data_IF_567838042618
#
_entry.id   IF_567838042618
#
_cell.length_a   1.000
_cell.length_b   1.000
_cell.length_c   1.000
_cell.angle_alpha   90.00
_cell.angle_beta   90.00
_cell.angle_gamma   90.00
#
_symmetry.space_group_name_H-M   'P 1'
#
loop_
_entity.id
_entity.type
_entity.pdbx_description
1 polymer ?
#
# COMPACT_ATOMS: atom_id res chain seq x y z
N UNK A 1 74.70 35.16 -12.69
CA UNK A 1 75.34 36.73 -13.05
C UNK A 1 73.88 37.54 -13.19
N UNK A 2 74.45 38.78 -12.06
CA UNK A 2 74.02 40.02 -12.07
C UNK A 2 72.46 40.56 -10.96
N UNK A 3 72.62 40.46 -10.07
CA UNK A 3 72.20 41.66 -9.54
C UNK A 3 71.90 43.00 -10.01
N UNK A 4 70.51 43.68 -9.71
CA UNK A 4 70.32 44.99 -8.81
C UNK A 4 68.81 44.97 -8.03
N UNK A 5 69.37 45.52 -6.74
CA UNK A 5 69.25 45.90 -6.09
C UNK A 5 68.33 47.77 -5.80
N UNK A 6 67.59 47.91 -5.85
CA UNK A 6 67.22 49.64 -4.96
C UNK A 6 65.87 49.90 -4.22
N UNK A 7 66.20 49.68 -2.61
CA UNK A 7 65.31 50.78 -1.99
C UNK A 7 65.45 52.38 -2.26
N UNK A 8 64.92 52.87 -1.40
CA UNK A 8 63.77 53.19 -0.65
C UNK A 8 63.18 54.96 -1.03
N UNK A 9 61.97 55.63 -0.68
CA UNK A 9 61.82 56.72 -0.49
C UNK A 9 60.46 56.79 0.63
N UNK A 10 60.72 57.53 1.86
CA UNK A 10 59.13 57.39 2.46
C UNK A 10 58.70 58.81 2.04
N UNK A 11 57.66 58.99 2.44
CA UNK A 11 56.82 60.41 2.68
C UNK A 11 55.61 60.20 3.18
N UNK A 12 55.84 60.64 4.48
CA UNK A 12 54.39 60.96 4.82
C UNK A 12 52.91 61.87 4.99
N UNK A 13 52.38 61.59 5.63
CA UNK A 13 51.04 62.49 6.17
C UNK A 13 49.71 62.77 5.06
N UNK A 14 48.81 62.00 5.27
CA UNK A 14 47.58 62.31 6.42
C UNK A 14 46.12 61.78 6.96
N UNK A 15 45.95 61.61 8.00
CA UNK A 15 45.01 61.14 8.95
C UNK A 15 43.70 61.78 7.99
N UNK A 16 42.54 60.71 7.68
CA UNK A 16 41.35 61.10 7.11
C UNK A 16 40.67 59.74 8.49
N UNK A 17 39.91 60.48 8.92
CA UNK A 17 38.86 59.47 9.58
C UNK A 17 37.96 59.63 8.82
N UNK A 18 37.15 57.92 8.72
CA UNK A 18 36.27 57.94 7.62
C UNK A 18 35.52 56.99 8.32
N UNK A 19 34.42 57.20 8.81
CA UNK A 19 33.34 56.51 9.92
C UNK A 19 32.65 55.70 8.92
N UNK A 20 33.14 54.23 9.46
CA UNK A 20 32.27 53.44 8.20
C UNK A 20 31.20 52.53 8.94
N UNK A 21 29.40 53.18 8.82
CA UNK A 21 28.68 52.60 8.70
C UNK A 21 28.73 50.91 8.97
N UNK A 22 28.86 50.16 9.60
CA UNK A 22 28.51 48.63 9.72
C UNK A 22 26.66 48.97 9.44
N UNK A 23 26.52 48.77 8.06
CA UNK A 23 24.97 47.86 7.58
C UNK A 23 24.98 46.04 8.04
N UNK A 24 24.29 45.77 9.37
CA UNK A 24 24.12 44.74 9.41
C UNK A 24 22.71 44.30 8.67
N UNK A 25 23.03 43.69 7.46
CA UNK A 25 22.33 43.07 6.90
C UNK A 25 21.24 42.17 7.63
N UNK A 26 20.52 42.60 8.27
CA UNK A 26 19.07 41.31 8.53
C UNK A 26 18.80 40.59 7.13
N UNK A 27 20.02 39.00 7.12
CA UNK A 27 19.05 37.79 6.36
C UNK A 27 17.56 37.52 7.15
N UNK A 28 16.75 37.47 6.18
CA UNK A 28 15.41 36.90 7.18
C UNK A 28 16.39 35.37 7.08
N UNK A 29 16.15 34.63 8.02
CA UNK A 29 16.33 33.54 8.37
C UNK A 29 14.77 32.33 7.85
N UNK A 30 15.26 32.54 6.90
CA UNK A 30 13.98 31.21 6.02
C UNK A 30 13.75 30.02 7.02
N UNK A 31 12.86 29.91 8.40
CA UNK A 31 13.02 29.16 9.00
C UNK A 31 12.40 27.79 7.80
N UNK A 32 13.02 26.77 7.70
CA UNK A 32 12.97 25.40 7.15
C UNK A 32 11.66 25.00 7.95
N UNK A 33 10.20 24.96 7.56
CA UNK A 33 9.72 24.25 8.60
C UNK A 33 10.00 22.95 8.51
N UNK A 34 10.37 22.60 9.35
CA UNK A 34 10.69 21.19 10.36
C UNK A 34 9.20 19.90 9.43
N UNK A 35 9.41 19.16 8.60
CA UNK A 35 8.81 18.74 8.05
C UNK A 35 8.37 18.12 9.07
N UNK A 36 7.11 18.09 10.22
CA UNK A 36 6.71 16.89 10.87
C UNK A 36 6.90 15.88 10.68
N UNK A 37 7.40 14.76 11.21
CA UNK A 37 7.79 13.18 10.98
C UNK A 37 5.85 13.14 10.78
N UNK A 38 5.82 12.43 9.56
CA UNK A 38 4.31 12.04 9.12
C UNK A 38 3.53 11.30 10.17
N UNK A 39 2.31 11.58 10.68
CA UNK A 39 1.81 10.85 11.67
C UNK A 39 2.02 9.17 11.40
N UNK A 40 3.10 8.51 12.59
CA UNK A 40 3.00 7.41 12.31
C UNK A 40 1.57 6.61 12.52
N UNK A 41 0.70 6.14 11.47
CA UNK A 41 -0.23 5.43 11.68
C UNK A 41 -0.26 4.44 10.20
N UNK A 42 -1.64 3.44 10.76
CA UNK A 42 -1.19 2.25 9.90
C UNK A 42 -2.54 2.36 8.97
N UNK A 43 -2.71 1.75 7.79
CA UNK A 43 -1.08 1.21 6.98
C UNK A 43 -0.63 2.97 6.68
N UNK A 44 0.81 2.67 6.43
CA UNK A 44 1.65 3.65 6.26
C UNK A 44 0.84 4.61 4.72
N UNK A 45 0.88 5.79 4.64
CA UNK A 45 0.70 6.70 3.67
C UNK A 45 1.41 6.53 2.23
N UNK A 46 0.85 6.22 1.39
CA UNK A 46 1.41 6.17 0.11
C UNK A 46 0.10 6.11 -1.06
N UNK A 47 -0.23 7.50 -1.10
CA UNK A 47 -1.13 7.89 -2.30
C UNK A 47 -0.10 7.98 -3.79
N UNK A 48 -0.55 6.74 -4.26
CA UNK A 48 -0.11 6.39 -5.39
C UNK A 48 -1.04 4.70 -6.07
N UNK A 49 -1.01 4.52 -7.49
CA UNK A 49 -1.06 3.66 -8.10
C UNK A 49 -0.87 2.01 -7.20
N UNK A 50 -1.97 1.59 -6.29
CA UNK A 50 -1.66 0.71 -5.69
C UNK A 50 -1.16 0.72 -4.16
N UNK A 51 -1.27 2.15 -4.34
CA UNK A 51 -1.14 2.57 -2.28
C UNK A 51 -2.18 2.67 -1.74
N UNK A 52 -2.30 3.63 -0.59
CA UNK A 52 -3.12 3.96 0.34
C UNK A 52 -2.55 5.39 0.68
N UNK A 53 -4.07 6.51 0.29
CA UNK A 53 -4.49 7.11 0.73
C UNK A 53 -4.63 7.66 2.38
N UNK A 54 -4.74 8.74 2.99
CA UNK A 54 -4.55 8.50 4.54
C UNK A 54 -5.33 10.10 4.31
N UNK A 55 -6.53 10.32 4.38
CA UNK A 55 -7.03 11.53 4.23
C UNK A 55 -7.88 11.79 5.57
N UNK A 56 -7.63 12.66 6.07
CA UNK A 56 -7.87 13.46 7.84
C UNK A 56 -9.01 14.25 7.13
N UNK A 57 -9.99 13.55 7.76
CA UNK A 57 -11.64 14.35 8.01
C UNK A 57 -11.82 15.53 9.48
N UNK A 58 -11.17 15.51 10.29
CA UNK A 58 -10.80 16.18 11.40
C UNK A 58 -11.72 15.70 12.48
N UNK A 59 -12.08 16.70 13.37
CA UNK A 59 -13.04 16.66 14.86
C UNK A 59 -13.95 16.35 14.26
N UNK A 60 -15.17 14.93 14.74
CA UNK A 60 -16.05 15.03 14.77
C UNK A 60 -16.79 14.46 15.83
N UNK A 61 -18.01 14.46 16.45
CA UNK A 61 -18.28 13.81 17.86
C UNK A 61 -18.49 12.23 17.68
N UNK A 62 -19.52 12.20 16.08
CA UNK A 62 -19.61 10.67 15.65
C UNK A 62 -18.74 10.35 14.33
N UNK A 63 -18.48 9.07 13.88
CA UNK A 63 -18.06 8.76 13.06
C UNK A 63 -18.48 8.81 11.63
N UNK A 64 -17.51 10.05 10.99
CA UNK A 64 -17.53 10.09 9.37
C UNK A 64 -17.82 9.14 8.52
N UNK A 65 -18.73 9.03 7.69
CA UNK A 65 -19.37 8.52 6.40
C UNK A 65 -18.35 8.60 5.21
N UNK A 66 -17.50 7.99 4.49
CA UNK A 66 -16.85 8.42 3.26
C UNK A 66 -16.60 7.63 2.18
N UNK A 67 -17.07 8.12 0.98
CA UNK A 67 -17.20 6.96 -0.11
C UNK A 67 -15.60 7.87 -1.13
N UNK A 68 -15.32 6.68 -1.44
CA UNK A 68 -14.54 7.04 -3.26
C UNK A 68 -15.93 6.40 -4.71
N UNK A 69 -16.44 7.46 -5.23
CA UNK A 69 -17.97 7.14 -6.30
C UNK A 69 -18.71 6.93 -5.07
N UNK A 70 -19.19 5.61 -5.33
CA UNK A 70 -20.00 4.16 -4.54
C UNK A 70 -19.36 3.40 -3.91
N UNK A 71 -18.18 3.47 -3.84
CA UNK A 71 -17.34 2.73 -2.52
C UNK A 71 -17.11 3.10 -1.39
N UNK A 72 -17.97 2.51 -0.61
CA UNK A 72 -17.57 2.53 1.29
C UNK A 72 -16.22 2.62 1.51
N UNK A 73 -15.71 3.93 1.86
CA UNK A 73 -14.38 4.10 2.85
C UNK A 73 -14.19 3.45 4.39
N UNK A 74 -13.16 2.54 4.38
CA UNK A 74 -12.48 2.95 5.80
C UNK A 74 -12.29 4.45 6.54
N UNK A 75 -13.13 4.13 7.88
CA UNK A 75 -12.75 5.47 8.50
C UNK A 75 -12.68 5.40 10.23
N UNK A 76 -11.25 5.50 10.41
CA UNK A 76 -10.58 5.09 11.91
C UNK A 76 -10.30 6.46 12.60
N UNK A 77 -10.03 6.35 13.67
CA UNK A 77 -9.72 7.23 14.67
C UNK A 77 -10.87 7.62 15.99
N UNK A 78 -10.86 8.62 16.54
CA UNK A 78 -11.91 9.35 17.47
C UNK A 78 -12.48 10.25 17.44
N UNK A 79 -13.38 11.06 18.62
CA UNK A 79 -13.86 12.33 18.02
C UNK A 79 -12.92 13.64 18.06
N UNK A 80 -11.79 13.21 18.74
CA UNK A 80 -11.12 14.40 18.49
C UNK A 80 -10.45 14.49 16.92
N UNK A 81 -10.30 13.23 16.36
CA UNK A 81 -9.47 13.38 14.67
C UNK A 81 -10.22 11.64 13.96
N UNK A 82 -10.81 11.70 13.12
CA UNK A 82 -11.53 10.67 12.12
C UNK A 82 -10.45 10.81 10.57
N UNK A 83 -9.95 9.64 10.03
CA UNK A 83 -9.16 9.65 8.55
C UNK A 83 -9.90 8.45 8.12
N UNK A 84 -10.25 8.93 6.90
CA UNK A 84 -10.28 8.10 6.24
C UNK A 84 -9.26 7.13 5.42
N UNK A 85 -9.15 6.21 5.20
CA UNK A 85 -7.96 5.06 4.01
C UNK A 85 -8.51 5.12 3.17
N UNK A 86 -7.85 5.44 1.85
CA UNK A 86 -8.40 4.94 0.84
C UNK A 86 -7.72 4.47 -0.15
N UNK A 87 -8.07 2.71 -0.73
CA UNK A 87 -7.17 1.79 -1.03
C UNK A 87 -6.91 2.27 -2.94
N UNK A 88 -6.24 2.58 -3.47
CA UNK A 88 -5.78 3.52 -4.44
C UNK A 88 -5.81 2.18 -5.77
N UNK A 89 -6.80 1.75 -6.83
CA UNK A 89 -6.23 1.12 -7.65
C UNK A 89 -5.18 0.94 -8.14
N UNK A 90 -4.65 -0.38 -8.43
CA UNK A 90 -3.07 0.01 -9.78
C UNK A 90 -3.08 0.63 -10.47
N UNK A 91 -4.65 0.98 -11.34
CA UNK A 91 -5.03 1.02 -12.81
C UNK A 91 -5.17 2.43 -12.62
N UNK A 92 -4.81 2.92 -11.61
CA UNK A 92 -5.30 4.36 -11.51
C UNK A 92 -4.55 5.27 -11.87
N UNK A 93 -4.88 6.14 -12.29
CA UNK A 93 -3.58 7.21 -13.07
C UNK A 93 -3.63 8.43 -12.19
N UNK A 94 -2.32 8.78 -11.90
CA UNK A 94 -1.42 10.16 -11.58
C UNK A 94 -2.63 11.18 -11.68
N UNK A 95 -2.41 12.33 -10.46
CA UNK A 95 -3.71 13.41 -10.33
C UNK A 95 -4.38 13.41 -9.18
N UNK A 96 -5.16 14.72 -9.19
CA UNK A 96 -6.25 15.13 -8.22
C UNK A 96 -7.47 14.00 -8.13
N UNK A 97 -8.07 13.51 -7.22
CA UNK A 97 -8.78 12.64 -7.06
C UNK A 97 -9.80 13.10 -5.90
N UNK A 98 -10.94 12.84 -5.73
CA UNK A 98 -12.24 12.95 -4.34
C UNK A 98 -12.18 11.81 -3.89
N UNK A 99 -13.06 12.18 -2.30
CA UNK A 99 -13.85 11.67 -1.82
C UNK A 99 -14.89 12.67 -1.47
N UNK A 100 -16.09 12.08 -1.07
CA UNK A 100 -17.29 12.08 -0.64
C UNK A 100 -17.32 12.15 0.99
N UNK A 101 -17.31 13.24 1.86
CA UNK A 101 -18.16 12.81 3.64
C UNK A 101 -19.01 13.70 4.08
N UNK A 102 -19.92 12.40 4.22
CA UNK A 102 -20.98 12.86 5.44
C UNK A 102 -20.80 12.94 6.62
N UNK A 103 -20.61 13.94 7.32
CA UNK A 103 -20.39 14.62 8.58
C UNK A 103 -21.61 14.87 9.01
N UNK A 104 -21.96 15.60 10.37
CA UNK A 104 -22.87 16.13 11.13
C UNK A 104 -23.11 17.49 10.36
N UNK A 105 -22.03 18.34 9.95
CA UNK A 105 -22.41 19.45 8.85
C UNK A 105 -22.74 19.40 8.05
N UNK A 106 -23.02 18.32 7.90
CA UNK A 106 -23.55 17.85 6.45
C UNK A 106 -22.40 16.86 5.29
N UNK A 107 -23.01 17.48 3.75
CA UNK A 107 -22.22 16.64 2.92
C UNK A 107 -21.15 17.39 2.49
N UNK A 108 -19.84 17.29 2.36
CA UNK A 108 -18.26 17.45 1.25
C UNK A 108 -17.34 16.77 0.48
N UNK A 109 -17.09 17.28 -0.31
CA UNK A 109 -15.86 16.80 -1.15
C UNK A 109 -14.55 17.44 -0.28
N UNK A 110 -13.71 16.52 -0.34
CA UNK A 110 -12.01 16.46 0.16
C UNK A 110 -10.89 16.25 -1.22
N UNK A 111 -10.53 16.63 -1.38
CA UNK A 111 -9.46 16.53 -2.62
C UNK A 111 -8.16 16.13 -2.06
N UNK A 112 -7.37 15.30 -2.70
CA UNK A 112 -5.96 14.39 -2.33
C UNK A 112 -5.61 14.23 -3.96
N UNK A 113 -4.17 14.24 -4.14
CA UNK A 113 -3.39 14.15 -4.73
C UNK A 113 -2.70 12.56 -5.32
N UNK A 114 -2.89 11.88 -6.26
CA UNK A 114 -2.52 10.59 -6.59
C UNK A 114 -0.94 10.75 -7.32
N UNK A 115 0.02 10.61 -6.83
CA UNK A 115 1.26 10.69 -7.27
C UNK A 115 1.86 9.31 -8.23
N UNK A 116 3.07 9.57 -9.20
CA UNK A 116 2.70 8.88 -10.13
C UNK A 116 3.91 7.89 -9.42
N UNK A 117 3.86 6.72 -9.62
CA UNK A 117 4.81 5.22 -9.21
C UNK A 117 4.76 4.25 -10.70
N UNK A 118 6.35 4.19 -10.93
CA UNK A 118 6.88 2.92 -11.35
C UNK A 118 7.11 1.93 -10.75
N UNK A 119 6.41 0.52 -11.45
CA UNK A 119 7.07 -0.89 -10.74
C UNK A 119 7.76 -1.08 -11.61
N UNK A 120 8.62 -2.33 -11.15
CA UNK A 120 9.69 -3.15 -11.69
C UNK A 120 8.90 -3.82 -12.78
N UNK A 121 9.19 -4.09 -14.32
CA UNK A 121 8.98 -4.84 -15.06
C UNK A 121 9.69 -6.36 -15.32
N UNK A 122 9.43 -7.58 -15.51
CA UNK A 122 9.60 -8.52 -16.06
C UNK A 122 9.25 -9.25 -17.40
N UNK A 123 10.13 -9.38 -18.56
CA UNK A 123 9.83 -9.44 -19.88
C UNK A 123 10.81 -11.40 -19.51
N UNK A 124 9.55 -12.42 -20.10
CA UNK A 124 9.59 -13.77 -20.10
C UNK A 124 9.41 -14.21 -21.08
N UNK A 125 10.22 -15.06 -22.28
CA UNK A 125 9.98 -16.05 -23.04
C UNK A 125 9.27 -17.19 -22.28
N UNK A 126 8.20 -17.77 -22.29
CA UNK A 126 7.27 -18.91 -21.77
C UNK A 126 6.64 -19.46 -23.06
N UNK A 127 6.42 -20.62 -23.03
CA UNK A 127 5.95 -21.46 -23.89
C UNK A 127 4.09 -20.89 -24.04
N UNK A 128 3.58 -20.78 -25.60
CA UNK A 128 2.69 -20.31 -25.87
C UNK A 128 1.27 -21.39 -24.99
N UNK A 129 1.34 -22.67 -24.81
CA UNK A 129 0.14 -23.18 -23.77
C UNK A 129 0.81 -22.51 -22.40
N UNK A 130 1.62 -21.70 -21.68
CA UNK A 130 1.45 -21.20 -20.94
C UNK A 130 0.46 -19.88 -20.57
N UNK A 131 0.03 -19.44 -21.57
CA UNK A 131 -0.78 -18.19 -22.08
C UNK A 131 -2.26 -18.31 -22.43
N UNK A 132 -2.70 -19.42 -23.24
CA UNK A 132 -3.72 -19.34 -23.86
C UNK A 132 -4.56 -20.75 -22.64
N UNK A 133 -5.39 -20.36 -21.88
CA UNK A 133 -6.60 -21.32 -21.74
C UNK A 133 -7.55 -22.26 -22.38
N UNK A 134 -7.74 -23.04 -22.11
CA UNK A 134 -8.67 -23.94 -22.74
C UNK A 134 -9.93 -23.00 -22.49
N UNK A 135 -11.24 -23.59 -23.10
CA UNK A 135 -12.61 -22.59 -23.05
C UNK A 135 -13.31 -23.50 -22.05
N UNK A 136 -12.91 -24.47 -21.09
CA UNK A 136 -12.92 -24.98 -20.14
C UNK A 136 -12.82 -24.74 -18.71
N UNK A 137 -11.36 -24.12 -18.59
CA UNK A 137 -10.24 -23.31 -17.80
C UNK A 137 -11.18 -21.73 -17.79
N UNK A 138 -11.06 -21.36 -19.00
CA UNK A 138 -11.63 -19.77 -19.16
C UNK A 138 -13.05 -19.66 -18.15
N UNK A 139 -14.16 -20.63 -19.14
CA UNK A 139 -15.49 -20.97 -18.36
C UNK A 139 -15.23 -20.66 -16.77
N UNK A 140 -14.37 -21.33 -16.06
CA UNK A 140 -14.17 -22.01 -14.82
C UNK A 140 -13.75 -20.66 -14.34
N UNK A 141 -12.64 -19.94 -14.69
CA UNK A 141 -12.06 -18.76 -14.20
C UNK A 141 -12.79 -17.55 -14.28
N UNK A 142 -13.86 -17.08 -15.19
CA UNK A 142 -15.21 -16.06 -15.07
C UNK A 142 -16.27 -16.40 -14.26
N UNK A 143 -16.42 -17.97 -14.12
CA UNK A 143 -17.00 -17.54 -12.69
C UNK A 143 -16.98 -17.64 -11.32
N UNK A 144 -15.43 -18.03 -11.32
CA UNK A 144 -14.64 -17.70 -10.20
C UNK A 144 -14.27 -16.41 -10.01
N UNK A 145 -14.09 -15.67 -10.77
CA UNK A 145 -13.98 -14.22 -11.08
C UNK A 145 -15.27 -13.46 -10.58
N UNK A 146 -16.63 -13.97 -11.22
CA UNK A 146 -17.82 -13.14 -10.38
C UNK A 146 -17.75 -13.27 -9.09
N UNK A 147 -17.41 -14.19 -8.67
CA UNK A 147 -17.92 -15.17 -7.60
C UNK A 147 -16.96 -13.67 -6.49
N UNK A 148 -15.47 -13.88 -6.56
CA UNK A 148 -14.99 -13.42 -5.69
C UNK A 148 -15.11 -12.17 -6.45
N UNK A 149 -15.67 -10.86 -6.89
CA UNK A 149 -15.78 -9.94 -7.07
C UNK A 149 -17.20 -9.73 -5.53
N UNK A 150 -17.92 -10.63 -5.61
CA UNK A 150 -18.63 -10.71 -4.55
C UNK A 150 -18.23 -10.35 -3.09
N UNK A 151 -17.21 -11.25 -2.91
CA UNK A 151 -16.32 -11.42 -1.59
C UNK A 151 -15.53 -10.08 -1.43
N UNK A 152 -14.65 -9.58 -2.71
CA UNK A 152 -14.49 -8.39 -2.19
C UNK A 152 -15.56 -7.06 -2.05
N UNK A 153 -16.69 -7.02 -2.65
CA UNK A 153 -17.48 -6.16 -1.69
C UNK A 153 -18.03 -6.28 -0.83
N UNK A 154 -17.39 -7.29 0.28
CA UNK A 154 -17.78 -7.13 1.94
C UNK A 154 -17.40 -6.13 2.03
N UNK A 155 -18.59 -5.18 3.21
CA UNK A 155 -18.08 -4.05 3.90
C UNK A 155 -18.78 -4.50 5.55
N UNK A 156 -18.07 -4.70 6.65
CA UNK A 156 -18.66 -5.09 7.56
C UNK A 156 -18.22 -3.95 8.55
N UNK A 157 -18.57 -3.97 9.95
CA UNK A 157 -17.98 -2.87 11.08
C UNK A 157 -16.54 -2.45 10.84
N UNK A 158 -16.41 -1.70 11.01
CA UNK A 158 -15.12 -1.30 11.12
C UNK A 158 -14.35 -1.43 12.12
N UNK A 159 -12.74 -2.01 12.17
CA UNK A 159 -11.98 -2.37 13.50
C UNK A 159 -11.68 -1.58 14.24
N UNK A 160 -11.59 -2.00 15.61
CA UNK A 160 -11.59 -1.27 16.56
C UNK A 160 -10.39 -0.09 16.89
N UNK A 161 -9.34 -0.58 15.98
CA UNK A 161 -7.80 0.11 15.97
C UNK A 161 -7.05 0.37 14.79
N UNK A 162 -6.31 0.80 14.79
CA UNK A 162 -5.41 0.97 13.32
C UNK A 162 -4.73 -0.53 12.78
N UNK A 163 -4.93 -0.81 11.24
CA UNK A 163 -4.91 -2.39 10.62
C UNK A 163 -3.08 -2.04 10.69
N UNK A 164 -2.46 -2.34 11.80
CA UNK A 164 -1.39 -3.11 11.92
C UNK A 164 -1.45 -4.26 11.83
N UNK A 165 -0.73 -5.09 10.71
CA UNK A 165 -0.46 -6.09 10.17
C UNK A 165 0.68 -7.07 10.86
N UNK A 166 0.65 -8.53 11.24
CA UNK A 166 1.43 -9.27 11.03
C UNK A 166 1.81 -10.11 9.95
N UNK A 167 3.28 -10.31 9.48
CA UNK A 167 3.44 -11.46 8.12
C UNK A 167 2.65 -12.09 8.49
N UNK A 168 1.78 -12.99 7.45
CA UNK A 168 1.42 -14.18 7.57
C UNK A 168 1.80 -15.29 8.01
N UNK A 169 3.16 -15.44 7.41
CA UNK A 169 4.12 -16.97 7.22
C UNK A 169 5.25 -16.42 7.19
N UNK A 170 6.24 -16.80 8.12
CA UNK A 170 7.91 -16.86 7.51
C UNK A 170 8.25 -17.23 6.47
N UNK A 171 9.41 -16.22 6.19
CA UNK A 171 9.89 -16.51 4.99
C UNK A 171 10.55 -14.94 4.39
N UNK A 172 11.06 -15.21 3.12
CA UNK A 172 11.75 -14.10 1.95
C UNK A 172 10.48 -13.86 1.28
N UNK A 173 10.38 -12.45 0.96
CA UNK A 173 9.54 -11.68 0.35
C UNK A 173 10.40 -12.08 -0.95
N UNK A 174 9.77 -13.07 -2.39
CA UNK A 174 10.55 -13.48 -3.33
C UNK A 174 9.79 -12.67 -4.52
N UNK A 175 8.67 -12.19 -4.39
CA UNK A 175 7.86 -11.21 -5.61
C UNK A 175 7.18 -9.97 -4.92
N UNK A 176 7.20 -8.48 -5.19
CA UNK A 176 6.82 -7.39 -4.99
C UNK A 176 5.37 -7.11 -5.55
N UNK A 177 4.46 -6.52 -4.70
CA UNK A 177 3.35 -5.87 -5.62
C UNK A 177 3.37 -5.02 -6.85
N UNK A 178 2.92 -5.02 -7.41
CA UNK A 178 2.76 -4.36 -8.88
C UNK A 178 3.70 -4.72 -9.77
N UNK A 179 4.42 -5.26 -9.24
CA UNK A 179 5.21 -6.43 -10.90
C UNK A 179 4.66 -6.48 -12.17
N UNK A 180 5.09 -5.97 -13.26
CA UNK A 180 4.54 -6.06 -14.26
C UNK A 180 5.30 -7.33 -15.38
N UNK A 181 4.27 -8.07 -15.79
CA UNK A 181 5.06 -9.64 -16.16
C UNK A 181 4.76 -8.97 -17.62
N UNK A 182 5.29 -9.45 -18.59
CA UNK A 182 5.02 -9.24 -20.25
C UNK A 182 5.75 -10.80 -20.38
N UNK A 183 4.62 -11.23 -21.23
CA UNK A 183 5.01 -13.38 -21.56
C UNK A 183 5.13 -12.99 -23.44
N UNK A 184 6.27 -13.36 -23.65
CA UNK A 184 6.74 -13.04 -25.29
C UNK A 184 6.22 -11.63 -25.52
N UNK A 185 6.36 -10.88 -24.98
CA UNK A 185 6.13 -9.28 -24.98
C UNK A 185 4.52 -8.67 -24.55
N UNK A 186 3.49 -9.79 -24.75
CA UNK A 186 2.52 -9.69 -24.12
C UNK A 186 2.22 -9.04 -22.59
N UNK A 187 1.69 -7.79 -22.36
CA UNK A 187 1.44 -7.89 -20.74
C UNK A 187 0.33 -8.58 -19.65
N UNK A 188 0.86 -8.80 -18.75
CA UNK A 188 0.15 -9.27 -17.74
C UNK A 188 -0.80 -8.06 -16.91
N UNK A 189 -1.91 -9.39 -16.15
CA UNK A 189 -2.61 -8.35 -15.15
C UNK A 189 -0.70 -8.22 -13.80
N UNK A 190 -0.74 -6.85 -13.33
CA UNK A 190 0.07 -6.48 -12.51
C UNK A 190 -0.27 -7.86 -11.46
N UNK A 191 0.85 -8.04 -10.50
CA UNK A 191 1.21 -8.92 -9.41
C UNK A 191 0.28 -8.03 -8.08
N UNK A 192 -1.16 -8.62 -7.97
CA UNK A 192 -1.68 -7.81 -6.71
C UNK A 192 -1.67 -8.19 -5.29
N UNK A 193 -0.33 -8.51 -5.13
CA UNK A 193 -0.02 -8.88 -3.85
C UNK A 193 1.31 -9.20 -3.77
N UNK A 194 2.09 -10.12 -2.60
CA UNK A 194 3.12 -10.17 -1.90
C UNK A 194 3.21 -11.86 -2.09
N UNK A 195 4.09 -11.74 -2.97
CA UNK A 195 4.68 -13.59 -2.53
C UNK A 195 5.75 -13.67 -1.13
N UNK A 196 5.58 -14.76 -0.54
CA UNK A 196 6.38 -14.83 0.52
C UNK A 196 7.03 -16.22 0.34
N UNK A 197 7.84 -16.90 -0.07
CA UNK A 197 8.35 -18.28 -0.37
C UNK A 197 8.64 -18.38 1.17
N UNK A 198 8.25 -20.30 1.27
CA UNK A 198 8.39 -20.85 2.41
C UNK A 198 7.97 -22.36 1.93
N UNK A 199 8.78 -23.53 2.31
CA UNK A 199 8.41 -24.67 2.51
C UNK A 199 6.49 -25.14 2.26
N UNK A 200 6.48 -26.15 1.69
CA UNK A 200 4.94 -26.34 1.90
C UNK A 200 4.89 -27.82 3.20
N UNK A 201 3.89 -26.88 4.09
CA UNK A 201 3.91 -27.53 5.23
C UNK A 201 3.62 -25.82 6.26
N UNK A 202 4.65 -24.93 5.72
CA UNK A 202 4.68 -23.97 6.43
C UNK A 202 3.20 -23.19 7.46
N UNK A 203 3.35 -22.87 8.59
CA UNK A 203 2.26 -22.33 9.09
C UNK A 203 1.63 -20.79 8.19
N UNK A 204 0.51 -20.69 8.05
CA UNK A 204 -0.22 -19.73 7.89
C UNK A 204 -1.38 -19.22 8.69
N UNK A 205 -1.14 -17.80 9.12
CA UNK A 205 -1.62 -17.32 10.25
C UNK A 205 -2.57 -15.73 10.35
N UNK A 206 -3.56 -15.84 10.58
CA UNK A 206 -4.00 -14.39 10.27
C UNK A 206 -3.24 -13.54 10.73
N UNK A 207 -3.48 -12.40 9.60
CA UNK A 207 -2.36 -11.17 9.66
C UNK A 207 -2.51 -10.19 11.00
N UNK A 208 -4.08 -9.90 10.79
CA UNK A 208 -5.02 -9.48 12.00
C UNK A 208 -6.06 -10.03 12.22
N UNK A 209 -7.02 -9.51 13.31
CA UNK A 209 -8.36 -10.43 13.99
C UNK A 209 -8.92 -10.34 12.47
N UNK A 210 -10.14 -11.16 12.24
CA UNK A 210 -10.56 -11.19 10.76
C UNK A 210 -11.96 -12.34 11.31
N UNK A 211 -12.84 -12.41 10.51
CA UNK A 211 -13.74 -13.35 10.40
C UNK A 211 -13.36 -13.81 8.46
N UNK A 212 -13.61 -15.38 8.80
CA UNK A 212 -13.40 -16.23 7.56
C UNK A 212 -14.45 -15.62 6.57
N UNK A 213 -14.57 -15.17 5.93
CA UNK A 213 -15.70 -14.94 4.43
C UNK A 213 -15.84 -15.93 3.34
N UNK A 214 -14.36 -16.52 2.93
CA UNK A 214 -14.36 -17.41 1.91
C UNK A 214 -13.66 -18.32 1.99
N UNK A 215 -13.87 -19.80 1.07
CA UNK A 215 -12.30 -20.43 1.50
C UNK A 215 -13.16 -21.13 0.02
N UNK A 216 -12.08 -21.97 -0.56
CA UNK A 216 -12.25 -22.41 -2.07
C UNK A 216 -11.09 -22.71 -2.54
N UNK A 217 -11.26 -23.96 -4.01
CA UNK A 217 -9.83 -23.75 -4.64
C UNK A 217 -10.61 -23.62 -6.34
N UNK A 218 -9.41 -22.38 -6.43
CA UNK A 218 -10.07 -21.78 -7.63
C UNK A 218 -8.33 -21.74 -8.56
N UNK A 219 -8.80 -21.88 -10.02
CA UNK A 219 -8.17 -22.09 -11.02
C UNK A 219 -6.36 -21.83 -11.13
N UNK A 220 -6.61 -20.27 -10.52
CA UNK A 220 -5.26 -19.63 -10.20
C UNK A 220 -4.33 -19.91 -9.08
N UNK A 221 -5.61 -19.35 -8.10
CA UNK A 221 -5.06 -19.25 -6.87
C UNK A 221 -5.14 -20.52 -6.03
N UNK A 222 -5.10 -21.84 -6.08
CA UNK A 222 -5.78 -22.87 -5.63
C UNK A 222 -5.96 -22.80 -4.49
N UNK A 223 -5.49 -23.72 -3.31
CA UNK A 223 -6.54 -23.19 -2.16
C UNK A 223 -6.39 -21.53 -1.02
N UNK A 224 -7.70 -21.19 -1.43
CA UNK A 224 -7.61 -20.01 -0.63
C UNK A 224 -8.27 -19.90 0.37
N UNK A 225 -8.37 -18.82 0.91
CA UNK A 225 -9.01 -18.22 2.33
C UNK A 225 -8.77 -16.75 2.12
N UNK A 226 -10.06 -16.17 2.40
CA UNK A 226 -10.41 -14.74 2.35
C UNK A 226 -10.86 -14.27 3.89
N UNK A 227 -10.53 -13.75 4.30
CA UNK A 227 -10.49 -12.93 5.61
C UNK A 227 -11.18 -11.30 5.59
N UNK A 228 -12.00 -11.16 6.45
CA UNK A 228 -12.61 -9.67 6.37
C UNK A 228 -12.49 -9.21 7.92
N UNK A 229 -11.11 -8.02 7.88
CA UNK A 229 -10.72 -7.31 9.11
C UNK A 229 -11.78 -6.15 9.44
N UNK A 230 -12.77 -6.02 8.53
CA UNK A 230 -13.99 -4.72 8.96
C UNK A 230 -13.70 -3.99 7.91
N UNK A 231 -14.58 -3.55 8.00
CA UNK A 231 -14.77 -1.56 7.03
C UNK A 231 -14.39 -1.50 5.39
N UNK A 232 -14.59 -3.13 4.93
CA UNK A 232 -13.74 -3.29 3.82
C UNK A 232 -12.23 -3.43 3.45
N UNK A 233 -12.08 -3.63 4.36
CA UNK A 233 -10.41 -4.12 4.75
C UNK A 233 -10.50 -5.33 4.35
N UNK A 234 -9.70 -6.57 3.66
CA UNK A 234 -9.99 -7.52 3.61
C UNK A 234 -8.40 -8.18 3.26
N UNK A 235 -8.01 -9.74 3.21
CA UNK A 235 -7.09 -9.94 3.15
C UNK A 235 -7.64 -11.58 2.37
N UNK A 236 -6.55 -12.13 1.30
CA UNK A 236 -6.54 -13.60 0.70
C UNK A 236 -5.24 -14.05 0.73
N UNK A 237 -5.28 -15.27 1.45
CA UNK A 237 -4.04 -15.81 0.86
C UNK A 237 -4.29 -17.39 0.43
N UNK A 238 -3.63 -17.24 -0.48
CA UNK A 238 -3.66 -18.32 -1.44
C UNK A 238 -2.49 -19.66 -1.89
N UNK A 239 -2.65 -20.39 -2.66
CA UNK A 239 -1.72 -21.58 -3.03
C UNK A 239 -1.34 -22.73 -1.68
N UNK A 240 -2.25 -22.96 -0.77
CA UNK A 240 -2.52 -23.24 0.34
C UNK A 240 -2.01 -24.71 0.23
N UNK A 241 -1.35 -25.50 0.99
CA UNK A 241 -1.60 -26.91 0.76
C UNK A 241 -2.69 -27.60 1.89
N UNK A 242 -3.06 -27.01 2.97
CA UNK A 242 -4.48 -27.14 3.70
C UNK A 242 -5.11 -25.93 3.98
N UNK A 243 -6.25 -26.07 4.36
CA UNK A 243 -7.12 -24.97 4.77
C UNK A 243 -7.32 -25.46 6.42
N UNK A 244 -7.25 -24.83 7.26
CA UNK A 244 -7.68 -25.05 8.89
C UNK A 244 -9.06 -24.69 9.32
N UNK A 245 -9.44 -23.75 8.71
CA UNK A 245 -10.34 -22.87 9.01
C UNK A 245 -11.88 -22.78 8.14
N UNK A 246 -13.01 -22.65 8.56
CA UNK A 246 -13.92 -22.31 7.29
C UNK A 246 -14.90 -21.30 7.55
N UNK A 247 -15.71 -21.06 6.67
CA UNK A 247 -16.45 -19.82 6.24
C UNK A 247 -17.13 -19.48 7.87
N UNK A 248 -17.14 -18.23 8.14
CA UNK A 248 -17.39 -17.78 9.28
C UNK A 248 -16.92 -17.87 10.87
N UNK A 249 -15.69 -18.92 10.85
CA UNK A 249 -14.66 -18.98 12.11
C UNK A 249 -14.13 -17.27 11.84
N UNK A 250 -14.31 -16.78 13.71
CA UNK A 250 -13.73 -15.64 13.84
C UNK A 250 -11.97 -15.88 14.42
N UNK A 251 -10.87 -15.55 13.68
CA UNK A 251 -9.15 -15.89 13.91
C UNK A 251 -8.84 -14.58 14.79
N UNK A 252 -8.53 -14.81 16.36
CA UNK A 252 -7.36 -14.17 16.38
C UNK A 252 -6.29 -13.65 15.64
N UNK A 253 -5.88 -12.45 15.69
CA UNK A 253 -4.68 -12.27 15.35
C UNK A 253 -3.47 -13.00 15.46
N UNK A 254 -2.74 -13.89 14.73
CA UNK A 254 -1.36 -14.96 14.66
C UNK A 254 -2.19 -16.36 14.56
N UNK A 255 -3.63 -16.51 14.31
CA UNK A 255 -4.16 -17.66 14.77
C UNK A 255 -3.90 -18.51 13.17
N UNK A 256 -3.89 -19.33 13.46
CA UNK A 256 -3.73 -20.31 12.02
C UNK A 256 -4.59 -20.57 11.24
N UNK A 257 -4.70 -19.93 10.39
CA UNK A 257 -5.79 -20.96 9.33
C UNK A 257 -5.39 -21.66 8.35
N UNK A 258 -4.15 -22.05 7.86
CA UNK A 258 -3.59 -22.99 6.93
C UNK A 258 -1.66 -23.04 6.81
N UNK A 259 -1.96 -23.67 5.94
CA UNK A 259 -0.36 -23.78 4.98
C UNK A 259 -0.17 -23.49 4.25
N UNK A 260 1.20 -23.50 4.09
CA UNK A 260 1.77 -22.92 2.83
C UNK A 260 1.86 -23.96 1.67
N UNK A 261 1.61 -23.88 0.63
CA UNK A 261 1.53 -24.99 -0.81
C UNK A 261 2.05 -24.81 -1.64
N UNK A 262 1.69 -25.44 -2.90
CA UNK A 262 1.74 -24.75 -4.22
C UNK A 262 0.60 -25.27 -5.71
N UNK A 263 -0.51 -25.26 -4.50
CA UNK A 263 -1.88 -25.49 -5.45
C UNK A 263 -2.42 -24.17 -6.30
N UNK A 264 -3.10 -24.62 -7.54
CA UNK A 264 -3.24 -23.39 -8.13
C UNK A 264 -2.21 -23.35 -9.40
N UNK A 265 -2.08 -22.58 -9.93
CA UNK A 265 -1.14 -21.85 -10.91
C UNK A 265 0.19 -21.59 -10.89
N UNK A 266 1.14 -21.76 -9.91
CA UNK A 266 2.18 -21.59 -9.49
C UNK A 266 3.38 -22.28 -9.87
N UNK A 267 5.09 -22.03 -9.73
CA UNK A 267 6.04 -22.41 -9.99
C UNK A 267 6.56 -23.15 -8.98
N UNK A 268 6.38 -22.90 -7.58
CA UNK A 268 6.82 -23.39 -6.49
C UNK A 268 6.17 -23.03 -5.32
N UNK A 269 6.33 -23.82 -3.88
CA UNK A 269 5.81 -23.44 -3.31
C UNK A 269 6.31 -21.84 -2.33
N UNK A 270 4.88 -21.10 -1.95
CA UNK A 270 4.99 -19.76 -1.60
C UNK A 270 3.38 -19.89 -1.22
N UNK A 271 3.59 -18.44 -0.70
CA UNK A 271 2.32 -17.63 0.24
C UNK A 271 2.03 -16.43 -0.93
N UNK A 272 1.40 -16.50 -1.17
CA UNK A 272 0.59 -15.12 -2.04
C UNK A 272 -0.41 -14.39 -0.76
N UNK A 273 -0.26 -13.36 -0.95
CA UNK A 273 -0.93 -12.39 0.17
C UNK A 273 -1.11 -11.16 -0.58
N UNK A 274 -2.80 -11.10 -0.57
CA UNK A 274 -3.35 -9.69 -1.04
C UNK A 274 -3.56 -9.26 0.02
N UNK A 275 -4.11 -7.81 -0.06
CA UNK A 275 -4.63 -7.01 0.64
C UNK A 275 -5.71 -6.28 -0.17
N UNK A 276 -7.01 -6.54 0.12
CA UNK A 276 -8.16 -5.47 -0.73
C UNK A 276 -8.20 -4.09 0.10
N UNK A 277 -8.25 -3.19 0.05
CA UNK A 277 -9.12 -2.09 1.00
C UNK A 277 -10.29 -1.00 -0.01
N UNK A 278 -11.21 -1.13 0.00
CA UNK A 278 -11.85 -0.63 -0.26
C UNK A 278 -12.35 -1.12 -2.12
N UNK A 279 -12.30 -2.08 -2.08
CA UNK A 279 -12.08 -3.30 -3.09
C UNK A 279 -11.13 -3.30 -4.24
N UNK A 280 -10.21 -2.34 -3.99
CA UNK A 280 -8.92 -2.28 -4.56
C UNK A 280 -7.68 -2.92 -3.63
N UNK A 281 -6.98 -3.92 -5.01
CA UNK A 281 -5.81 -4.28 -4.58
C UNK A 281 -4.95 -3.52 -3.91
N UNK A 282 -4.03 -3.91 -2.47
CA UNK A 282 -2.86 -2.07 -2.43
C UNK A 282 -1.77 -3.29 -1.98
N UNK A 283 -0.52 -2.64 -1.82
CA UNK A 283 0.58 -3.44 -1.47
C UNK A 283 0.57 -3.37 0.31
N UNK A 284 0.81 -4.55 0.46
CA UNK A 284 0.81 -5.65 1.81
C UNK A 284 1.72 -4.92 2.83
N UNK A 285 2.85 -3.99 1.88
CA UNK A 285 3.66 -3.74 2.71
C UNK A 285 3.66 -2.66 3.31
N UNK A 286 2.64 -1.75 2.79
CA UNK A 286 2.08 -0.95 3.93
C UNK A 286 1.63 -1.09 5.29
N UNK A 287 1.22 -2.34 5.40
CA UNK A 287 0.29 -2.93 6.59
C UNK A 287 1.45 -3.63 7.77
N UNK A 288 2.27 -3.48 7.33
CA UNK A 288 3.53 -4.39 7.84
C UNK A 288 4.31 -3.45 8.58
N UNK A 289 5.78 -3.66 9.72
CA UNK A 289 6.62 -3.12 9.87
C UNK A 289 7.77 -4.47 8.41
N UNK A 290 8.46 -2.91 8.06
CA UNK A 290 10.22 -2.80 7.41
C UNK A 290 10.79 -3.45 7.31
#
# INVERSE_FOLDING_TARGET
MSYFSFKPHLSERRRAWLLGALAIGFWPYRSFAQQGAAPRGWPRDSAVPGGVARIDLGPAAARPQAWADAVPLLVLGSPSGWTALVGIALSAEPGTARIRVQGESGERELAYTIAPKRYTEQHLKVSPRTVDLSPEDLARHERERAHQQGVIATFSAPPAGEPHMRPPTPGRRSSSFGLRRFFNGQPRNPHSGMDIAAPTGTPVVAPLAATVIDTGDYFFNGHTVWLDHGGGLLSMMCHLSRIDCKVGDRLAVGQRLGTVGATGRVTGPHLHWTISLNRASVDPALFIDA
#
